data_IF_387147063524
#
_entry.id   IF_387147063524
#
_cell.length_a   1.000
_cell.length_b   1.000
_cell.length_c   1.000
_cell.angle_alpha   90.00
_cell.angle_beta   90.00
_cell.angle_gamma   90.00
#
_symmetry.space_group_name_H-M   'P 1'
#
loop_
_entity.id
_entity.type
_entity.pdbx_description
1 polymer ?
#
# COMPACT_ATOMS: atom_id res chain seq x y z
N UNK A 1 -62.33 26.43 -3.93
CA UNK A 1 -61.06 26.98 -3.80
C UNK A 1 -60.88 27.97 -2.72
N UNK A 2 -59.59 28.70 -2.30
CA UNK A 2 -59.31 28.93 -1.46
C UNK A 2 -59.72 29.38 -0.08
N UNK A 3 -59.10 28.91 0.71
CA UNK A 3 -58.83 30.05 2.44
C UNK A 3 -57.30 29.13 2.91
N UNK A 4 -56.40 30.46 3.25
CA UNK A 4 -56.54 31.62 4.25
C UNK A 4 -56.49 31.30 5.45
N UNK A 5 -55.29 31.63 6.12
CA UNK A 5 -54.43 32.03 7.33
C UNK A 5 -55.03 31.36 8.58
N UNK A 6 -54.08 31.60 9.73
CA UNK A 6 -54.07 31.42 10.90
C UNK A 6 -52.26 30.89 11.56
N UNK A 7 -51.69 31.90 13.18
CA UNK A 7 -51.61 33.08 13.46
C UNK A 7 -50.03 33.61 13.84
N UNK A 8 -49.51 34.72 14.20
CA UNK A 8 -49.28 34.93 15.67
C UNK A 8 -49.79 34.15 16.59
N UNK A 9 -48.56 34.46 17.40
CA UNK A 9 -47.53 35.88 17.83
C UNK A 9 -46.82 35.44 19.00
N UNK A 10 -45.70 35.88 19.16
CA UNK A 10 -44.66 37.12 20.38
C UNK A 10 -44.76 36.61 21.91
N UNK A 11 -43.36 37.03 22.57
CA UNK A 11 -43.04 37.50 23.58
C UNK A 11 -41.90 36.83 23.85
N UNK A 12 -40.82 37.47 24.32
CA UNK A 12 -39.76 38.68 24.62
C UNK A 12 -39.49 38.84 25.68
N UNK A 13 -38.19 39.45 25.90
CA UNK A 13 -36.87 39.74 26.88
C UNK A 13 -36.12 38.51 27.93
N UNK A 14 -35.25 38.64 27.98
CA UNK A 14 -34.74 38.01 28.97
C UNK A 14 -32.95 37.55 28.86
N UNK A 15 -32.46 38.92 29.20
CA UNK A 15 -31.23 39.19 29.59
C UNK A 15 -30.19 37.98 30.57
N UNK A 16 -28.82 37.56 30.44
CA UNK A 16 -28.13 37.56 31.16
C UNK A 16 -27.49 35.75 31.54
N UNK A 17 -26.21 35.76 31.39
CA UNK A 17 -25.33 34.50 32.53
C UNK A 17 -25.74 33.49 32.74
N UNK A 18 -24.39 32.47 31.98
CA UNK A 18 -24.57 30.80 32.30
C UNK A 18 -25.35 30.21 33.77
N UNK A 19 -25.59 29.50 32.89
CA UNK A 19 -25.70 28.06 34.27
C UNK A 19 -25.98 26.94 33.79
N UNK A 20 -25.31 25.36 34.00
CA UNK A 20 -25.26 24.04 33.28
C UNK A 20 -26.40 23.72 33.94
N UNK A 21 -27.22 23.04 32.35
CA UNK A 21 -28.47 21.93 32.95
C UNK A 21 -28.09 20.91 31.51
N UNK A 22 -27.25 20.25 31.37
CA UNK A 22 -27.75 19.36 30.32
C UNK A 22 -29.20 18.48 30.22
N UNK A 23 -29.70 18.88 29.46
CA UNK A 23 -30.91 17.93 29.72
C UNK A 23 -31.13 16.88 28.34
N UNK A 24 -30.68 16.05 29.19
CA UNK A 24 -30.77 14.88 27.91
C UNK A 24 -31.93 14.92 26.88
N UNK A 25 -32.43 14.87 25.51
CA UNK A 25 -33.73 14.33 24.99
C UNK A 25 -33.14 13.10 25.22
N UNK A 26 -33.98 12.30 25.47
CA UNK A 26 -34.33 10.81 25.74
C UNK A 26 -34.82 10.80 24.59
N UNK A 27 -33.86 9.69 23.53
CA UNK A 27 -34.14 9.25 22.28
C UNK A 27 -35.43 8.19 21.94
N UNK A 28 -36.39 8.73 21.18
CA UNK A 28 -37.15 7.89 20.91
C UNK A 28 -36.93 6.59 20.05
N UNK A 29 -36.82 6.10 20.58
CA UNK A 29 -36.21 4.37 19.76
C UNK A 29 -37.56 3.82 19.18
N UNK A 30 -38.80 4.21 19.04
CA UNK A 30 -39.39 3.43 18.17
C UNK A 30 -39.94 4.40 16.79
N UNK A 31 -39.29 5.83 16.66
CA UNK A 31 -39.22 6.71 15.79
C UNK A 31 -38.15 6.45 14.75
N UNK A 32 -36.49 5.88 15.95
CA UNK A 32 -35.56 5.72 15.00
C UNK A 32 -35.56 4.43 14.42
N UNK A 33 -36.22 3.48 15.04
CA UNK A 33 -36.83 2.15 13.98
C UNK A 33 -37.42 2.26 13.40
N UNK A 34 -38.88 3.19 12.33
CA UNK A 34 -39.23 3.32 12.29
C UNK A 34 -38.94 3.43 10.64
N UNK A 35 -37.94 5.24 10.82
CA UNK A 35 -37.03 5.90 10.36
C UNK A 35 -36.16 4.55 9.38
N UNK A 36 -35.16 3.71 10.19
CA UNK A 36 -34.59 2.85 9.84
C UNK A 36 -35.24 1.36 8.84
N UNK A 37 -36.29 1.17 9.06
CA UNK A 37 -37.24 0.04 8.24
C UNK A 37 -37.54 1.13 6.89
N UNK A 38 -37.57 2.61 6.82
CA UNK A 38 -37.96 3.10 5.55
C UNK A 38 -36.38 3.24 4.62
N UNK A 39 -35.60 3.40 5.75
CA UNK A 39 -34.48 3.95 4.89
C UNK A 39 -32.98 2.93 4.47
N UNK A 40 -33.67 1.84 5.21
CA UNK A 40 -32.70 0.55 4.94
C UNK A 40 -33.54 -0.65 4.58
N UNK A 41 -33.40 -0.92 3.03
CA UNK A 41 -34.02 -2.26 2.41
C UNK A 41 -33.82 -3.45 3.66
N UNK A 42 -32.22 -3.87 3.71
CA UNK A 42 -31.71 -4.94 4.23
C UNK A 42 -32.06 -5.48 5.86
N UNK A 43 -32.69 -4.28 6.57
CA UNK A 43 -33.20 -4.27 7.92
C UNK A 43 -34.82 -4.42 7.69
N UNK A 44 -35.14 -4.27 6.23
CA UNK A 44 -36.34 -4.30 6.23
C UNK A 44 -37.00 -5.34 5.91
N UNK A 45 -36.38 -6.15 5.10
CA UNK A 45 -36.30 -7.41 4.51
C UNK A 45 -36.03 -8.44 5.71
N UNK A 46 -34.93 -8.06 6.66
CA UNK A 46 -34.81 -9.17 7.44
C UNK A 46 -35.74 -9.19 8.54
N UNK A 47 -36.68 -8.23 8.75
CA UNK A 47 -37.82 -7.91 9.56
C UNK A 47 -38.86 -8.65 9.42
N UNK A 48 -38.90 -8.44 7.80
CA UNK A 48 -40.47 -9.09 7.36
C UNK A 48 -40.40 -10.62 7.17
N UNK A 49 -39.22 -10.78 6.46
CA UNK A 49 -38.77 -12.23 7.04
C UNK A 49 -38.46 -13.18 8.63
N UNK A 50 -38.94 -12.40 9.43
CA UNK A 50 -38.74 -13.01 10.49
C UNK A 50 -37.48 -13.10 11.17
N UNK A 51 -36.03 -12.80 10.21
CA UNK A 51 -34.82 -12.94 11.08
C UNK A 51 -34.55 -11.99 11.87
N UNK A 52 -35.47 -11.43 12.26
CA UNK A 52 -35.03 -9.97 13.84
C UNK A 52 -36.27 -9.46 14.10
N UNK A 53 -36.30 -9.58 15.38
CA UNK A 53 -37.24 -8.49 16.01
C UNK A 53 -37.34 -7.05 16.35
N UNK A 54 -38.22 -6.23 16.05
CA UNK A 54 -38.08 -5.06 16.80
C UNK A 54 -36.84 -4.64 17.88
N UNK A 55 -37.46 -5.14 19.03
CA UNK A 55 -36.39 -4.98 20.27
C UNK A 55 -34.98 -5.19 19.90
N UNK A 56 -34.75 -6.47 19.03
CA UNK A 56 -33.43 -6.77 18.54
C UNK A 56 -32.54 -5.65 17.55
N UNK A 57 -33.49 -5.05 16.77
CA UNK A 57 -32.57 -3.79 15.90
C UNK A 57 -32.89 -2.71 16.95
N UNK A 58 -33.64 -2.22 17.61
CA UNK A 58 -33.56 -1.41 18.64
C UNK A 58 -32.49 -1.87 19.67
N UNK A 59 -31.94 -3.31 20.67
CA UNK A 59 -30.94 -3.28 20.80
C UNK A 59 -29.84 -2.97 20.39
N UNK A 60 -29.85 -2.96 19.18
CA UNK A 60 -28.54 -3.15 18.08
C UNK A 60 -28.01 -1.39 17.79
N UNK A 61 -29.69 -1.14 17.66
CA UNK A 61 -29.35 0.87 18.03
C UNK A 61 -28.63 0.97 18.98
N UNK A 62 -29.54 0.69 20.31
CA UNK A 62 -28.92 1.19 21.63
C UNK A 62 -27.45 0.90 21.52
N UNK A 63 -27.11 0.25 21.22
CA UNK A 63 -25.23 -0.72 21.40
C UNK A 63 -24.19 0.07 20.33
N UNK A 64 -24.64 0.34 19.44
CA UNK A 64 -24.22 1.05 17.96
C UNK A 64 -23.82 2.82 18.49
N UNK A 65 -24.59 2.76 19.21
CA UNK A 65 -24.84 4.85 19.89
C UNK A 65 -23.80 4.85 21.19
N UNK A 66 -23.43 3.87 21.95
CA UNK A 66 -22.60 4.06 22.92
C UNK A 66 -21.22 3.45 22.61
N UNK A 67 -21.04 2.76 21.60
CA UNK A 67 -19.23 2.74 20.97
C UNK A 67 -18.45 4.08 20.27
N UNK A 68 -19.21 5.01 20.13
CA UNK A 68 -18.63 5.78 19.01
C UNK A 68 -17.33 6.94 19.64
N UNK A 69 -16.32 6.13 19.76
CA UNK A 69 -15.23 7.61 19.64
C UNK A 69 -15.40 7.73 18.40
N UNK A 70 -14.98 9.23 18.13
CA UNK A 70 -14.73 10.01 16.63
C UNK A 70 -13.93 9.22 15.90
N UNK A 71 -14.11 8.85 14.36
CA UNK A 71 -14.03 9.15 13.73
C UNK A 71 -14.18 9.25 12.18
N UNK A 72 -15.42 9.65 11.56
CA UNK A 72 -15.75 10.18 10.40
C UNK A 72 -16.11 11.57 9.92
N UNK A 73 -15.60 12.52 9.25
CA UNK A 73 -16.24 13.63 8.62
C UNK A 73 -17.45 14.00 8.17
N UNK A 74 -18.19 14.78 8.22
CA UNK A 74 -19.05 14.81 7.70
C UNK A 74 -19.21 15.12 6.11
N UNK A 75 -18.31 15.29 5.73
CA UNK A 75 -18.07 15.13 4.22
C UNK A 75 -18.26 13.65 3.39
N UNK A 76 -17.99 12.74 3.69
CA UNK A 76 -17.82 11.42 3.33
C UNK A 76 -19.54 11.19 3.35
N UNK A 77 -20.38 11.07 4.63
CA UNK A 77 -21.74 11.50 4.20
C UNK A 77 -22.51 11.59 3.59
N UNK A 78 -22.18 12.82 3.62
CA UNK A 78 -22.94 13.48 2.37
C UNK A 78 -22.91 13.28 0.94
N UNK A 79 -21.54 13.04 0.69
CA UNK A 79 -21.23 12.48 -0.55
C UNK A 79 -21.58 11.22 -0.97
N UNK A 80 -22.05 10.31 0.05
CA UNK A 80 -22.37 8.79 -0.42
C UNK A 80 -24.20 9.56 -0.74
N UNK A 81 -24.79 9.88 -0.08
CA UNK A 81 -26.47 10.61 0.24
C UNK A 81 -26.32 11.58 -1.50
N UNK A 82 -25.72 12.05 -1.76
CA UNK A 82 -25.84 12.81 -3.26
C UNK A 82 -26.02 11.39 -4.36
N UNK A 83 -24.54 10.53 -4.03
CA UNK A 83 -25.01 9.53 -4.83
C UNK A 83 -25.73 8.40 -5.21
N UNK A 84 -26.92 8.38 -4.07
CA UNK A 84 -27.79 7.73 -3.29
C UNK A 84 -28.93 8.46 -4.19
N UNK A 85 -29.18 9.67 -4.25
CA UNK A 85 -30.15 10.55 -5.23
C UNK A 85 -29.53 10.30 -6.82
N UNK A 86 -28.50 10.53 -6.81
CA UNK A 86 -28.03 10.08 -8.34
C UNK A 86 -29.05 9.03 -9.11
N UNK A 87 -28.23 8.18 -8.04
CA UNK A 87 -28.82 6.54 -8.51
C UNK A 87 -30.34 6.30 -9.05
N UNK A 88 -30.84 6.59 -8.08
CA UNK A 88 -32.14 6.60 -7.90
C UNK A 88 -32.82 7.64 -9.20
N UNK A 89 -32.34 8.60 -9.65
CA UNK A 89 -32.91 9.68 -10.55
C UNK A 89 -32.84 9.00 -11.71
N UNK A 90 -31.29 8.39 -12.11
CA UNK A 90 -30.87 7.25 -13.14
C UNK A 90 -31.77 6.17 -13.25
N UNK A 91 -32.35 5.26 -12.20
CA UNK A 91 -33.29 4.07 -12.76
C UNK A 91 -34.80 5.19 -12.43
N UNK A 92 -35.07 5.85 -12.01
CA UNK A 92 -36.69 6.42 -12.52
C UNK A 92 -36.44 7.07 -13.88
N UNK A 93 -35.77 7.44 -14.49
CA UNK A 93 -35.28 7.53 -16.01
C UNK A 93 -35.19 6.51 -16.95
N UNK A 94 -34.89 5.63 -16.20
CA UNK A 94 -34.56 4.10 -17.49
C UNK A 94 -33.82 4.06 -17.96
N UNK A 95 -32.77 4.87 -17.49
CA UNK A 95 -31.48 4.28 -18.07
C UNK A 95 -30.63 3.68 -17.25
N UNK A 96 -30.74 2.91 -16.20
CA UNK A 96 -30.41 1.78 -15.13
C UNK A 96 -31.42 0.80 -14.81
N UNK A 97 -31.04 -0.23 -14.56
CA UNK A 97 -31.78 -0.54 -13.51
C UNK A 97 -31.88 -1.28 -11.95
N UNK A 98 -33.03 -1.20 -11.31
CA UNK A 98 -32.71 -0.99 -9.70
C UNK A 98 -31.59 -2.10 -9.51
N UNK A 99 -30.88 -3.37 -9.87
CA UNK A 99 -30.18 -3.95 -9.73
C UNK A 99 -28.78 -3.50 -9.96
N UNK A 100 -28.71 -2.77 -11.38
CA UNK A 100 -27.18 -1.89 -11.59
C UNK A 100 -27.25 -0.86 -10.60
N UNK A 101 -28.27 -0.49 -9.86
CA UNK A 101 -27.83 1.10 -9.53
C UNK A 101 -27.63 0.58 -7.62
N UNK A 102 -27.84 -1.11 -7.50
CA UNK A 102 -27.31 -1.85 -5.94
C UNK A 102 -26.26 -1.82 -6.59
N UNK A 103 -25.75 -2.31 -7.57
CA UNK A 103 -23.96 -3.31 -7.70
C UNK A 103 -23.29 -2.07 -7.80
N UNK A 104 -23.64 -0.91 -8.83
CA UNK A 104 -22.53 0.53 -8.42
C UNK A 104 -22.51 0.90 -6.83
N UNK A 105 -24.11 0.95 -6.45
CA UNK A 105 -24.50 1.76 -4.78
C UNK A 105 -22.98 1.08 -4.01
N UNK A 106 -22.98 -0.38 -3.75
CA UNK A 106 -21.61 -1.36 -3.23
C UNK A 106 -20.90 -1.41 -3.90
N UNK A 107 -20.22 -0.83 -5.35
CA UNK A 107 -18.87 -0.29 -5.65
C UNK A 107 -18.39 0.41 -5.09
N UNK A 108 -19.46 2.14 -4.39
CA UNK A 108 -18.68 3.09 -4.00
C UNK A 108 -18.96 3.19 -2.36
N UNK A 109 -19.53 2.18 -1.60
CA UNK A 109 -20.29 2.38 -0.43
C UNK A 109 -18.91 1.13 0.38
N UNK A 110 -18.64 -0.07 -0.69
CA UNK A 110 -17.97 -1.23 -0.44
C UNK A 110 -16.71 -1.02 -0.52
N UNK A 111 -15.88 -0.18 0.41
CA UNK A 111 -14.32 -0.61 1.21
C UNK A 111 -14.60 -1.12 3.06
N UNK A 112 -15.95 -1.23 3.39
CA UNK A 112 -16.18 -1.94 4.64
C UNK A 112 -17.07 -3.00 4.82
N UNK A 113 -16.23 -4.11 5.03
CA UNK A 113 -17.43 -5.51 5.08
C UNK A 113 -16.61 -6.03 5.97
N UNK A 114 -17.29 -6.28 7.10
CA UNK A 114 -17.01 -6.70 8.00
C UNK A 114 -17.24 -8.31 7.98
N UNK A 115 -16.38 -9.17 8.63
CA UNK A 115 -16.90 -10.52 7.71
C UNK A 115 -17.45 -11.16 8.72
N UNK A 116 -18.50 -12.12 7.91
CA UNK A 116 -19.48 -12.85 8.29
C UNK A 116 -18.69 -14.13 7.42
N UNK A 117 -18.74 -15.18 8.04
CA UNK A 117 -18.14 -16.67 7.49
C UNK A 117 -18.97 -16.62 7.23
N UNK A 118 -18.64 -16.83 5.03
CA UNK A 118 -19.47 -18.03 4.57
C UNK A 118 -18.72 -18.85 4.32
N UNK A 119 -18.87 -20.41 4.80
CA UNK A 119 -18.03 -21.28 4.47
C UNK A 119 -17.70 -21.77 3.26
N UNK A 120 -16.45 -21.61 2.80
CA UNK A 120 -15.98 -22.29 1.32
C UNK A 120 -16.03 -23.53 1.03
N UNK A 121 -16.96 -23.94 0.25
CA UNK A 121 -17.10 -25.60 -0.63
C UNK A 121 -16.12 -25.50 -1.19
N UNK A 122 -14.50 -26.38 -1.03
CA UNK A 122 -13.48 -26.35 -1.18
C UNK A 122 -13.47 -27.39 -2.37
N UNK A 123 -14.05 -28.36 -2.05
CA UNK A 123 -14.25 -29.24 -3.48
C UNK A 123 -14.67 -28.80 -4.83
N UNK A 124 -15.84 -27.87 -4.89
CA UNK A 124 -15.92 -26.88 -5.40
C UNK A 124 -14.79 -25.86 -6.38
N UNK A 125 -14.27 -25.71 -5.09
CA UNK A 125 -13.03 -24.53 -5.67
C UNK A 125 -12.11 -25.63 -6.12
N UNK A 126 -11.99 -26.45 -5.83
CA UNK A 126 -10.80 -27.80 -6.61
C UNK A 126 -11.30 -27.94 -7.61
N UNK A 127 -12.61 -28.44 -8.24
CA UNK A 127 -13.64 -28.42 -9.16
C UNK A 127 -13.06 -27.27 -10.48
N UNK A 128 -12.87 -26.01 -9.87
CA UNK A 128 -12.94 -24.74 -10.44
C UNK A 128 -11.56 -24.80 -11.20
N UNK A 129 -10.53 -25.39 -10.29
CA UNK A 129 -9.01 -24.84 -10.30
C UNK A 129 -8.98 -26.04 -11.56
N UNK A 130 -9.31 -27.28 -11.40
CA UNK A 130 -9.02 -28.73 -12.85
C UNK A 130 -9.48 -27.82 -13.78
N UNK A 131 -10.30 -27.11 -14.32
CA UNK A 131 -11.02 -26.60 -14.92
C UNK A 131 -10.30 -25.18 -15.73
N UNK A 132 -9.63 -24.43 -14.92
CA UNK A 132 -8.80 -23.12 -14.81
C UNK A 132 -7.30 -23.66 -15.39
N UNK A 133 -6.83 -24.73 -14.94
CA UNK A 133 -5.87 -24.86 -14.71
C UNK A 133 -5.24 -26.29 -15.33
N UNK A 134 -5.12 -26.44 -16.71
CA UNK A 134 -4.60 -28.16 -16.86
C UNK A 134 -3.14 -28.85 -16.54
N UNK A 135 -2.57 -27.61 -16.58
CA UNK A 135 -1.14 -28.08 -15.37
C UNK A 135 -1.16 -29.37 -14.23
N UNK A 136 -2.11 -28.28 -13.22
CA UNK A 136 -2.37 -28.90 -11.65
C UNK A 136 -3.27 -29.80 -12.03
N UNK A 137 -4.14 -29.88 -12.78
CA UNK A 137 -5.10 -31.44 -13.39
C UNK A 137 -4.10 -32.43 -14.12
N UNK A 138 -2.88 -31.95 -14.70
CA UNK A 138 -2.29 -33.33 -15.36
C UNK A 138 -1.14 -33.68 -14.06
N UNK A 139 -0.84 -33.29 -12.96
CA UNK A 139 -0.17 -33.66 -11.71
C UNK A 139 -1.03 -34.09 -10.91
N UNK A 140 -2.37 -34.08 -10.89
CA UNK A 140 -3.54 -34.81 -10.14
C UNK A 140 -3.58 -36.66 -10.58
N UNK A 141 -3.95 -35.90 -12.13
CA UNK A 141 -3.91 -37.18 -13.15
C UNK A 141 -2.88 -38.03 -12.98
N UNK A 142 -1.34 -37.43 -12.77
CA UNK A 142 -0.41 -38.54 -12.78
C UNK A 142 0.16 -38.66 -11.43
N UNK A 143 -0.72 -38.45 -10.16
CA UNK A 143 -0.52 -38.73 -9.09
C UNK A 143 0.43 -38.53 -8.12
N UNK A 144 1.31 -37.16 -8.88
CA UNK A 144 2.22 -36.40 -8.30
C UNK A 144 1.77 -35.03 -7.26
N UNK A 145 0.29 -34.72 -7.62
CA UNK A 145 -0.38 -33.89 -6.50
C UNK A 145 -2.10 -34.51 -6.18
N UNK A 146 -1.83 -34.59 -4.90
CA UNK A 146 -3.23 -35.38 -4.33
C UNK A 146 -4.27 -34.04 -4.36
N UNK A 147 -5.80 -34.43 -4.19
CA UNK A 147 -7.15 -33.79 -3.98
C UNK A 147 -6.95 -32.76 -2.76
N UNK A 148 -6.64 -33.70 -1.46
CA UNK A 148 -5.91 -32.54 -0.10
C UNK A 148 -5.13 -31.78 -0.03
N UNK A 149 -3.35 -32.08 -1.10
CA UNK A 149 -2.88 -31.57 -0.99
C UNK A 149 -3.06 -29.88 -1.79
N UNK A 150 -3.95 -29.67 -3.17
CA UNK A 150 -4.07 -29.08 -4.15
C UNK A 150 -5.36 -28.44 -3.24
N UNK A 151 -6.33 -28.84 -2.36
CA UNK A 151 -7.30 -27.82 -1.50
C UNK A 151 -6.26 -27.30 -0.59
N UNK A 152 -5.01 -28.05 0.13
CA UNK A 152 -4.46 -27.48 1.14
C UNK A 152 -3.41 -25.98 0.68
N UNK A 153 -3.39 -26.40 -0.71
CA UNK A 153 -2.56 -25.21 -1.76
C UNK A 153 -3.44 -24.06 -1.37
N UNK A 154 -5.08 -24.20 -2.13
CA UNK A 154 -6.23 -22.91 -2.40
C UNK A 154 -6.47 -22.63 -1.05
N UNK A 155 -6.50 -23.46 0.31
CA UNK A 155 -6.55 -22.69 1.62
C UNK A 155 -5.27 -21.72 1.93
N UNK A 156 -4.23 -22.19 1.49
CA UNK A 156 -3.01 -21.23 1.76
C UNK A 156 -3.28 -20.23 1.21
N UNK A 157 -3.54 -20.07 -0.47
CA UNK A 157 -3.35 -19.30 -1.48
C UNK A 157 -4.37 -18.13 -1.31
N UNK A 158 -5.93 -18.41 -0.79
CA UNK A 158 -6.53 -17.27 -0.48
C UNK A 158 -6.05 -16.33 0.14
N UNK A 159 -5.39 -16.65 0.98
CA UNK A 159 -5.03 -15.92 2.23
C UNK A 159 -4.20 -14.69 1.55
N UNK A 160 -4.12 -14.50 0.17
CA UNK A 160 -3.08 -13.51 -0.86
C UNK A 160 -4.21 -12.48 -1.17
N UNK A 161 -5.46 -12.88 -1.70
CA UNK A 161 -6.21 -11.97 -2.16
C UNK A 161 -6.95 -10.76 -2.10
N UNK A 162 -6.97 -11.34 -0.63
CA UNK A 162 -7.74 -10.38 0.47
C UNK A 162 -7.07 -9.09 1.57
N UNK A 163 -5.42 -8.63 1.25
CA UNK A 163 -5.10 -7.57 1.69
C UNK A 163 -5.15 -6.65 1.01
N UNK A 164 -6.23 -5.48 1.09
CA UNK A 164 -5.92 -4.04 1.18
C UNK A 164 -5.14 -3.82 2.50
N UNK A 165 -3.79 -3.20 2.00
CA UNK A 165 -3.14 -2.59 3.24
C UNK A 165 -4.17 -1.61 3.53
N UNK A 166 -4.07 -1.24 4.42
CA UNK A 166 -4.47 0.09 5.37
C UNK A 166 -3.55 0.98 5.46
N UNK A 167 -3.42 2.25 5.21
CA UNK A 167 -1.64 3.44 5.06
C UNK A 167 -2.50 3.83 6.82
N UNK A 168 -0.66 3.72 7.31
CA UNK A 168 -0.71 4.61 8.22
C UNK A 168 -1.31 4.44 9.66
N UNK A 169 -0.38 3.72 10.39
CA UNK A 169 -0.45 3.11 11.97
C UNK A 169 1.16 3.88 12.36
N UNK A 170 0.53 5.16 13.16
CA UNK A 170 1.74 6.20 13.55
C UNK A 170 1.97 5.40 15.08
N UNK A 171 3.02 4.39 14.94
CA UNK A 171 3.90 3.51 15.95
C UNK A 171 4.38 4.79 16.86
N UNK A 172 4.07 5.37 17.87
CA UNK A 172 4.83 6.19 19.05
C UNK A 172 5.24 5.50 20.04
N UNK A 173 7.11 5.37 20.07
CA UNK A 173 7.43 4.37 21.06
C UNK A 173 8.73 4.58 20.71
N UNK A 174 10.10 4.77 21.36
CA UNK A 174 11.02 4.70 21.34
C UNK A 174 11.75 3.55 22.42
N UNK A 175 12.99 2.40 22.44
CA UNK A 175 12.90 1.60 23.04
C UNK A 175 13.42 0.42 23.01
N UNK A 176 14.75 0.26 23.22
CA UNK A 176 15.66 -0.81 22.82
C UNK A 176 15.05 -2.30 23.15
N UNK A 177 14.95 -3.55 22.56
CA UNK A 177 14.86 -4.47 22.50
C UNK A 177 14.60 -5.79 21.84
N UNK A 178 15.29 -6.23 20.88
CA UNK A 178 14.36 -7.91 20.80
C UNK A 178 13.56 -7.87 19.75
N UNK A 179 13.24 -7.24 18.18
CA UNK A 179 12.42 -7.34 17.67
C UNK A 179 12.45 -8.82 17.51
N UNK A 180 10.96 -9.10 18.00
CA UNK A 180 10.43 -10.61 17.15
C UNK A 180 10.04 -11.10 15.62
N UNK A 181 11.03 -11.22 14.88
CA UNK A 181 11.07 -11.25 13.71
C UNK A 181 9.99 -12.13 13.05
N UNK A 182 9.24 -11.95 12.14
CA UNK A 182 7.60 -12.98 11.84
C UNK A 182 8.16 -13.82 11.44
N UNK A 183 7.85 -15.05 12.10
CA UNK A 183 8.17 -16.55 11.47
C UNK A 183 7.62 -17.01 10.12
N UNK A 184 7.73 -15.71 8.82
CA UNK A 184 7.04 -16.20 7.60
C UNK A 184 6.92 -15.34 6.98
N UNK A 185 6.50 -15.14 5.80
CA UNK A 185 6.99 -14.07 4.61
C UNK A 185 6.80 -12.73 5.31
N UNK A 186 7.76 -11.73 5.19
CA UNK A 186 7.74 -10.37 5.30
C UNK A 186 7.98 -9.46 3.92
N UNK A 187 7.42 -8.38 3.55
CA UNK A 187 7.62 -7.40 2.56
C UNK A 187 9.06 -6.86 2.69
N UNK A 188 9.78 -7.03 1.22
CA UNK A 188 10.88 -6.45 1.08
C UNK A 188 11.35 -6.27 0.19
N UNK A 189 10.06 -4.99 0.01
CA UNK A 189 9.86 -4.17 -1.42
C UNK A 189 11.58 -3.45 -1.57
N UNK A 190 12.84 -4.07 -2.72
CA UNK A 190 14.08 -3.19 -2.38
C UNK A 190 14.29 -4.04 -3.98
N UNK A 191 15.45 -3.09 -4.57
CA UNK A 191 16.36 -3.56 -5.39
C UNK A 191 17.42 -4.29 -4.48
N UNK A 192 17.77 -5.92 -5.47
CA UNK A 192 19.26 -6.54 -5.20
C UNK A 192 19.74 -6.57 -5.61
N UNK A 193 21.23 -6.59 -5.22
CA UNK A 193 22.09 -6.39 -7.32
C UNK A 193 23.30 -7.41 -6.48
N UNK A 194 23.51 -8.48 -7.30
CA UNK A 194 24.55 -9.62 -7.22
C UNK A 194 24.87 -10.64 -8.01
N UNK A 195 25.55 -11.36 -7.94
CA UNK A 195 26.04 -12.14 -9.30
C UNK A 195 25.31 -13.59 -9.14
N UNK A 196 24.73 -14.23 -10.44
CA UNK A 196 24.37 -15.31 -10.26
C UNK A 196 25.33 -16.54 -10.43
N UNK A 197 24.51 -17.29 -9.39
CA UNK A 197 25.24 -18.53 -8.65
C UNK A 197 24.60 -19.93 -9.60
N UNK A 198 23.36 -19.89 -9.68
CA UNK A 198 22.82 -21.05 -10.29
C UNK A 198 21.48 -20.51 -10.42
N UNK A 199 20.66 -20.77 -11.82
CA UNK A 199 19.05 -20.85 -12.21
C UNK A 199 18.71 -22.13 -12.66
N UNK A 200 17.09 -21.81 -11.81
CA UNK A 200 16.41 -22.91 -13.07
C UNK A 200 15.70 -22.38 -13.67
N UNK A 201 15.13 -22.25 -14.82
CA UNK A 201 14.36 -20.90 -15.75
C UNK A 201 12.77 -21.81 -15.80
N UNK A 202 12.39 -23.14 -15.84
CA UNK A 202 11.71 -23.96 -15.51
C UNK A 202 10.69 -23.64 -14.35
N UNK A 203 11.40 -23.41 -12.74
CA UNK A 203 11.04 -23.40 -11.90
C UNK A 203 10.85 -22.12 -11.24
N UNK A 204 11.50 -21.18 -12.50
CA UNK A 204 11.57 -19.53 -11.81
C UNK A 204 12.32 -19.48 -10.74
N UNK A 205 13.34 -19.94 -10.82
CA UNK A 205 14.36 -19.91 -9.41
C UNK A 205 15.63 -19.81 -9.69
N UNK A 206 16.07 -19.53 -8.76
CA UNK A 206 17.58 -19.18 -8.97
C UNK A 206 18.23 -19.09 -7.91
N UNK A 207 19.55 -18.70 -7.63
CA UNK A 207 20.55 -18.56 -6.73
C UNK A 207 21.37 -17.31 -6.90
N UNK A 208 21.76 -16.65 -6.02
CA UNK A 208 22.59 -15.44 -6.13
C UNK A 208 23.19 -14.97 -5.15
N UNK A 209 24.60 -14.33 -5.22
CA UNK A 209 25.48 -13.48 -4.09
C UNK A 209 24.77 -12.58 -4.28
N UNK A 210 24.84 -11.47 -2.75
CA UNK A 210 24.06 -10.29 -2.53
C UNK A 210 25.19 -9.36 -2.56
N UNK A 211 25.43 -8.57 -3.62
CA UNK A 211 26.72 -7.77 -3.33
C UNK A 211 25.69 -6.19 -2.76
N UNK A 212 25.23 -5.82 -3.18
CA UNK A 212 24.17 -4.86 -2.71
C UNK A 212 22.66 -4.86 -2.42
N UNK A 213 21.88 -3.75 -1.45
CA UNK A 213 20.49 -3.56 -1.75
C UNK A 213 20.47 -2.06 -1.92
N UNK A 214 19.25 -1.60 -2.80
CA UNK A 214 19.10 -0.06 -3.15
C UNK A 214 17.70 -0.37 -3.27
N UNK A 215 17.36 1.19 -2.67
CA UNK A 215 16.08 1.51 -3.13
C UNK A 215 14.44 0.42 -2.02
N UNK A 216 15.01 0.79 -0.69
CA UNK A 216 14.47 -0.14 0.41
C UNK A 216 13.26 0.34 0.91
N UNK A 217 11.88 0.14 0.51
CA UNK A 217 10.81 0.74 1.10
C UNK A 217 10.36 -0.01 2.46
N UNK A 218 10.45 -1.27 3.00
CA UNK A 218 10.06 -1.47 4.05
C UNK A 218 11.08 -2.05 4.84
N UNK A 219 11.10 -3.52 5.27
CA UNK A 219 12.40 -4.39 6.03
C UNK A 219 13.65 -4.02 5.82
N UNK A 220 14.44 -2.95 6.35
CA UNK A 220 15.82 -2.57 6.26
C UNK A 220 16.54 -3.70 7.09
N UNK A 221 16.00 -4.55 7.99
CA UNK A 221 17.19 -5.08 8.71
C UNK A 221 17.62 -6.54 7.61
N UNK A 222 16.13 -6.70 6.76
CA UNK A 222 16.80 -7.89 5.95
C UNK A 222 18.14 -7.35 4.76
N UNK A 223 18.71 -6.11 4.71
CA UNK A 223 19.94 -5.94 3.49
C UNK A 223 20.77 -6.28 4.92
N UNK A 224 20.96 -6.28 6.25
CA UNK A 224 22.04 -6.48 7.01
C UNK A 224 22.04 -8.13 6.93
N UNK A 225 20.96 -9.01 6.72
CA UNK A 225 20.62 -10.20 6.93
C UNK A 225 21.36 -10.92 5.33
N UNK A 226 21.08 -10.08 4.30
CA UNK A 226 21.67 -11.23 2.64
C UNK A 226 22.85 -10.53 2.17
N UNK A 227 23.14 -9.54 2.78
CA UNK A 227 24.49 -8.53 1.99
C UNK A 227 25.52 -9.35 2.57
N UNK A 228 26.29 -9.67 1.07
CA UNK A 228 27.76 -10.89 1.78
C UNK A 228 27.17 -12.20 1.24
N UNK A 229 25.99 -12.63 1.12
CA UNK A 229 25.78 -13.84 1.40
C UNK A 229 25.18 -14.36 0.24
N UNK A 230 25.23 -16.13 0.10
CA UNK A 230 24.34 -16.32 -1.29
C UNK A 230 22.44 -16.66 -0.33
N UNK A 231 21.71 -15.98 -1.63
CA UNK A 231 20.24 -16.04 -1.19
C UNK A 231 19.69 -16.90 -2.08
N UNK A 232 18.85 -17.88 -2.16
CA UNK A 232 17.58 -18.28 -2.73
C UNK A 232 16.79 -17.21 -3.42
N UNK A 233 16.27 -17.03 -4.63
CA UNK A 233 15.13 -16.02 -5.15
C UNK A 233 14.28 -17.29 -6.28
N UNK A 234 12.74 -16.95 -5.87
CA UNK A 234 11.71 -17.66 -6.10
C UNK A 234 10.74 -16.46 -6.91
N UNK A 235 9.61 -17.26 -7.40
CA UNK A 235 8.54 -16.88 -8.31
C UNK A 235 9.03 -15.84 -9.57
N UNK A 236 9.99 -16.21 -10.04
CA UNK A 236 10.54 -15.15 -11.55
C UNK A 236 9.51 -16.41 -12.36
N UNK A 237 8.45 -15.63 -13.16
CA UNK A 237 7.66 -15.99 -14.03
C UNK A 237 7.37 -15.21 -14.94
N UNK A 238 6.56 -15.26 -16.04
CA UNK A 238 6.12 -15.00 -17.51
C UNK A 238 7.39 -14.10 -18.21
N UNK A 239 6.96 -12.98 -18.38
CA UNK A 239 8.29 -12.59 -19.51
C UNK A 239 9.73 -12.39 -18.86
N UNK A 240 9.70 -12.42 -17.58
CA UNK A 240 10.81 -12.26 -16.88
C UNK A 240 11.87 -14.15 -16.89
N UNK A 241 11.18 -15.06 -16.87
CA UNK A 241 11.87 -16.33 -17.38
C UNK A 241 13.02 -15.87 -18.39
N UNK A 242 12.45 -15.20 -19.64
CA UNK A 242 12.86 -15.07 -21.05
C UNK A 242 14.36 -14.20 -20.36
N UNK A 243 14.35 -13.90 -19.65
CA UNK A 243 15.06 -12.37 -19.20
C UNK A 243 16.01 -13.31 -18.51
N UNK A 244 15.40 -13.90 -17.24
CA UNK A 244 16.77 -15.03 -16.77
C UNK A 244 17.23 -15.86 -17.39
N UNK A 245 16.60 -16.27 -18.72
CA UNK A 245 17.21 -17.72 -19.63
C UNK A 245 18.35 -16.58 -20.35
N UNK A 246 18.47 -15.43 -20.32
CA UNK A 246 19.44 -14.56 -20.91
C UNK A 246 20.68 -14.38 -19.84
N UNK A 247 20.16 -13.92 -18.78
CA UNK A 247 21.68 -13.74 -17.78
C UNK A 247 22.51 -14.94 -17.59
N UNK A 248 24.24 -14.67 -17.68
CA UNK A 248 24.76 -15.90 -17.57
C UNK A 248 25.27 -16.17 -16.03
N UNK A 249 25.73 -17.65 -15.78
CA UNK A 249 26.44 -17.56 -14.67
C UNK A 249 27.76 -16.98 -14.31
N UNK A 250 27.72 -16.55 -13.09
CA UNK A 250 28.72 -14.83 -12.67
C UNK A 250 28.28 -14.04 -13.06
N UNK A 251 27.52 -13.59 -13.90
CA UNK A 251 27.13 -12.42 -14.18
C UNK A 251 26.17 -11.61 -13.00
N UNK A 252 26.81 -10.16 -12.42
CA UNK A 252 25.98 -9.17 -12.15
C UNK A 252 24.69 -8.91 -13.05
N UNK A 253 23.76 -8.85 -11.83
CA UNK A 253 22.31 -8.50 -12.08
C UNK A 253 21.84 -7.63 -11.43
N UNK A 254 20.51 -7.02 -11.47
CA UNK A 254 19.18 -6.60 -10.45
C UNK A 254 18.58 -6.75 -10.80
N UNK A 255 17.48 -7.35 -9.65
CA UNK A 255 16.28 -7.52 -9.28
C UNK A 255 15.28 -6.87 -8.87
N UNK A 256 14.36 -7.22 -8.75
CA UNK A 256 13.79 -6.23 -7.40
C UNK A 256 12.50 -7.44 -6.86
N UNK A 257 12.83 -7.49 -5.53
CA UNK A 257 12.32 -8.25 -4.61
C UNK A 257 11.05 -7.82 -3.93
N UNK A 258 10.13 -8.83 -4.18
CA UNK A 258 8.58 -8.00 -3.11
C UNK A 258 9.07 -8.90 -1.59
N UNK A 259 9.12 -9.87 -1.59
CA UNK A 259 9.41 -10.47 -0.07
C UNK A 259 10.49 -11.07 0.34
N UNK A 260 10.51 -11.68 1.48
CA UNK A 260 11.85 -11.94 2.02
C UNK A 260 10.88 -13.28 3.16
N UNK A 261 11.18 -14.21 2.63
CA UNK A 261 11.03 -15.36 4.22
C UNK A 261 12.20 -16.26 4.75
N UNK A 262 11.85 -15.49 6.22
CA UNK A 262 12.76 -15.61 7.13
C UNK A 262 12.75 -16.63 7.66
N UNK A 263 12.45 -18.09 7.31
CA UNK A 263 12.64 -19.47 7.89
C UNK A 263 13.42 -19.99 7.12
N UNK A 264 13.40 -20.05 5.62
CA UNK A 264 13.84 -20.77 4.48
C UNK A 264 15.12 -19.71 3.73
N UNK A 265 14.84 -18.47 3.77
CA UNK A 265 15.73 -17.48 3.86
C UNK A 265 16.10 -16.88 2.06
N UNK A 266 14.68 -16.92 1.39
CA UNK A 266 14.64 -16.72 0.19
C UNK A 266 13.59 -15.67 -0.01
N UNK A 267 13.99 -14.94 -1.00
CA UNK A 267 13.54 -13.78 -1.75
C UNK A 267 12.63 -14.16 -2.59
N UNK A 268 11.23 -13.41 -2.74
CA UNK A 268 10.45 -13.46 -3.64
C UNK A 268 10.86 -12.26 -5.10
N UNK A 269 9.98 -12.95 -6.27
CA UNK A 269 10.20 -11.44 -7.03
C UNK A 269 8.61 -10.58 -7.49
N UNK A 270 9.08 -9.43 -7.47
CA UNK A 270 7.78 -8.57 -7.73
C UNK A 270 7.30 -8.36 -8.54
N UNK A 271 5.56 -9.23 -8.50
CA UNK A 271 4.81 -9.06 -9.47
C UNK A 271 4.67 -8.08 -10.51
N UNK A 272 4.64 -6.91 -9.72
CA UNK A 272 4.28 -5.26 -10.13
C UNK A 272 5.34 -4.51 -11.21
N UNK A 273 6.58 -4.53 -10.73
CA UNK A 273 7.61 -4.14 -11.32
C UNK A 273 8.62 -5.17 -12.01
N UNK A 274 8.85 -4.51 -13.19
CA UNK A 274 9.42 -5.15 -14.46
C UNK A 274 11.03 -5.50 -14.04
N UNK A 275 12.37 -5.25 -12.95
CA UNK A 275 13.57 -5.15 -12.81
C UNK A 275 14.00 -6.91 -12.62
N UNK A 276 14.57 -7.25 -13.89
CA UNK A 276 15.76 -8.41 -13.93
C UNK A 276 16.19 -8.03 -14.49
N UNK A 277 17.21 -7.64 -14.63
CA UNK A 277 18.28 -7.40 -15.62
C UNK A 277 19.97 -7.32 -15.22
N UNK A 278 20.69 -7.56 -16.18
CA UNK A 278 21.95 -7.96 -16.43
C UNK A 278 22.63 -6.20 -16.29
N UNK A 279 23.45 -6.51 -15.17
CA UNK A 279 24.57 -4.95 -15.11
C UNK A 279 25.85 -5.21 -14.96
N UNK A 280 26.50 -4.41 -15.03
CA UNK A 280 28.14 -4.20 -14.17
C UNK A 280 27.88 -4.45 -13.35
N UNK A 281 29.80 -5.09 -13.50
CA UNK A 281 29.72 -5.46 -11.31
C UNK A 281 30.12 -4.64 -10.69
N UNK A 282 29.39 -5.02 -9.16
CA UNK A 282 28.65 -3.84 -8.52
C UNK A 282 29.74 -2.99 -7.77
N UNK A 283 29.92 -1.85 -8.31
CA UNK A 283 30.85 -0.83 -7.27
C UNK A 283 29.77 0.63 -6.95
N UNK A 284 30.23 0.58 -5.75
CA UNK A 284 29.12 1.56 -4.08
C UNK A 284 29.16 2.69 -5.37
N UNK A 285 30.10 3.54 -5.62
CA UNK A 285 29.95 4.41 -6.18
C UNK A 285 29.09 4.91 -7.33
N UNK A 286 28.85 3.20 -8.27
CA UNK A 286 28.05 3.62 -9.48
C UNK A 286 26.53 3.36 -8.89
N UNK A 287 26.20 2.82 -7.81
CA UNK A 287 24.69 3.17 -6.95
C UNK A 287 24.35 3.77 -6.74
N UNK A 288 24.94 5.11 -6.09
CA UNK A 288 24.87 5.74 -5.52
C UNK A 288 25.16 6.08 -4.11
N UNK A 289 26.28 4.99 -3.37
CA UNK A 289 26.21 4.91 -2.18
C UNK A 289 27.27 6.09 -1.42
N UNK A 290 27.08 7.11 -0.40
CA UNK A 290 27.56 7.97 -0.05
C UNK A 290 29.13 7.38 0.75
N UNK A 291 30.26 8.23 0.68
CA UNK A 291 31.43 8.16 1.28
C UNK A 291 30.85 8.05 2.60
N UNK A 292 31.82 7.97 3.33
CA UNK A 292 31.36 7.33 5.25
C UNK A 292 31.57 9.19 5.79
N UNK A 293 32.27 9.86 5.34
CA UNK A 293 32.38 11.44 5.78
C UNK A 293 31.40 12.36 5.43
N UNK A 294 31.06 11.78 4.40
CA UNK A 294 29.61 13.00 4.08
C UNK A 294 28.43 11.94 4.84
N UNK A 295 28.42 11.03 5.37
CA UNK A 295 26.71 9.74 5.97
C UNK A 295 26.46 11.39 6.86
N UNK A 296 25.03 11.38 6.96
CA UNK A 296 24.44 12.17 8.06
C UNK A 296 24.34 13.76 7.46
N UNK A 297 24.50 13.91 6.26
CA UNK A 297 24.58 15.00 5.30
C UNK A 297 22.98 15.84 5.55
N UNK A 298 22.78 17.02 5.69
CA UNK A 298 21.69 17.82 4.91
C UNK A 298 21.97 19.27 4.55
N UNK A 299 20.95 19.14 3.60
CA UNK A 299 21.25 20.54 2.95
C UNK A 299 20.98 20.57 1.80
N UNK A 300 21.54 21.65 0.28
CA UNK A 300 20.34 22.10 -1.20
C UNK A 300 21.76 21.02 -1.90
N UNK A 301 21.63 19.96 -2.28
CA UNK A 301 22.96 19.22 -3.83
C UNK A 301 21.96 20.03 -4.92
N UNK A 302 23.23 20.26 -6.11
CA UNK A 302 22.40 20.69 -7.64
C UNK A 302 23.50 19.38 -8.33
N UNK A 303 23.52 18.56 -9.27
CA UNK A 303 24.14 18.11 -10.12
C UNK A 303 22.92 17.07 -10.74
N UNK A 304 23.64 16.23 -11.87
CA UNK A 304 23.35 15.88 -13.41
C UNK A 304 22.31 14.30 -12.82
N UNK A 305 21.29 14.48 -13.51
CA UNK A 305 20.64 12.67 -12.92
C UNK A 305 21.05 11.80 -14.06
N UNK A 306 21.44 10.96 -13.93
CA UNK A 306 21.73 9.67 -14.35
C UNK A 306 21.06 8.22 -14.54
N UNK A 307 20.19 7.94 -13.94
CA UNK A 307 19.07 7.07 -13.40
C UNK A 307 17.83 7.56 -13.15
N UNK A 308 17.14 7.40 -13.21
CA UNK A 308 15.06 7.90 -12.89
C UNK A 308 14.19 6.95 -13.27
N UNK A 309 13.64 6.58 -11.54
CA UNK A 309 12.70 5.97 -11.49
C UNK A 309 11.82 5.13 -10.63
N UNK A 310 10.32 4.99 -10.41
CA UNK A 310 9.83 4.74 -9.06
C UNK A 310 10.26 5.95 -7.75
N UNK A 311 9.66 6.93 -8.86
CA UNK A 311 10.44 8.36 -7.75
C UNK A 311 11.37 8.59 -6.83
N UNK A 312 12.43 7.88 -7.55
CA UNK A 312 14.11 8.26 -7.27
C UNK A 312 14.80 8.81 -8.35
N UNK A 313 15.47 9.34 -8.50
CA UNK A 313 16.52 9.75 -8.78
C UNK A 313 18.15 9.36 -8.58
N UNK A 314 18.91 8.46 -9.69
CA UNK A 314 20.59 8.87 -9.34
C UNK A 314 20.66 10.13 -9.96
N UNK A 315 21.85 10.75 -8.84
CA UNK A 315 22.88 11.89 -10.18
C UNK A 315 24.00 11.85 -9.04
N UNK A 316 25.10 12.74 -10.44
CA UNK A 316 26.41 12.93 -9.94
C UNK A 316 25.94 14.07 -9.27
N UNK A 317 26.57 14.58 -7.94
CA UNK A 317 26.58 16.12 -7.79
C UNK A 317 27.71 16.75 -7.74
N UNK A 318 27.38 18.04 -8.43
CA UNK A 318 28.46 19.06 -9.36
C UNK A 318 28.52 20.03 -8.33
N UNK A 319 27.50 20.38 -7.50
CA UNK A 319 27.68 21.50 -6.88
C UNK A 319 26.78 21.02 -5.14
N UNK A 320 27.31 21.68 -3.82
CA UNK A 320 26.73 21.56 -2.95
C UNK A 320 26.41 23.17 -2.58
N UNK A 321 25.20 23.38 -2.47
CA UNK A 321 24.76 24.70 -2.66
C UNK A 321 24.34 25.52 -1.57
N UNK A 322 24.29 24.60 -0.61
CA UNK A 322 24.09 24.63 1.35
C UNK A 322 24.28 23.70 1.75
N UNK A 323 25.13 24.02 2.95
CA UNK A 323 25.12 23.03 3.90
C UNK A 323 23.78 23.70 5.05
N UNK A 324 22.87 22.28 6.03
CA UNK A 324 22.26 22.84 6.73
C UNK A 324 23.05 22.64 8.33
N UNK A 325 22.91 23.69 9.14
CA UNK A 325 23.26 23.72 10.44
C UNK A 325 23.18 22.66 11.22
N UNK A 326 22.35 21.68 11.55
CA UNK A 326 21.95 20.32 11.59
C UNK A 326 22.90 19.61 11.08
N UNK A 327 23.40 19.31 9.80
CA UNK A 327 24.09 18.51 9.25
C UNK A 327 24.94 17.59 9.98
N UNK A 328 25.26 16.40 9.88
CA UNK A 328 26.05 15.70 10.36
C UNK A 328 27.60 14.96 9.82
N UNK A 329 27.63 15.60 8.65
CA UNK A 329 28.35 15.14 7.88
C UNK A 329 29.77 15.40 8.52
N UNK A 330 31.10 14.69 8.78
CA UNK A 330 32.10 14.93 8.81
C UNK A 330 33.20 16.15 7.76
N UNK A 331 32.78 15.19 6.72
CA UNK A 331 33.11 16.38 5.32
C UNK A 331 32.54 16.32 4.25
N UNK A 332 31.61 17.06 3.78
CA UNK A 332 30.58 17.41 3.04
C UNK A 332 31.07 17.39 1.02
N UNK A 333 33.04 18.01 1.15
CA UNK A 333 33.00 18.02 -0.07
C UNK A 333 33.41 16.67 -1.11
N UNK A 334 33.62 15.72 -0.41
CA UNK A 334 34.02 14.36 -0.50
C UNK A 334 33.13 13.70 -1.70
N UNK A 335 31.83 14.52 -1.72
CA UNK A 335 30.95 14.06 -2.50
C UNK A 335 30.97 14.40 -3.69
N UNK A 336 31.33 15.79 -3.98
CA UNK A 336 31.46 16.48 -5.18
C UNK A 336 32.53 15.54 -6.30
N UNK A 337 31.47 15.59 -7.64
CA UNK A 337 31.72 14.45 -8.68
C UNK A 337 31.02 12.73 -8.36
N UNK A 338 30.86 12.04 -7.37
CA UNK A 338 29.99 11.11 -6.62
C UNK A 338 28.57 11.17 -7.26
N UNK A 339 28.31 10.01 -6.96
CA UNK A 339 26.73 9.68 -7.28
C UNK A 339 25.86 10.04 -6.07
N UNK A 340 25.11 9.98 -6.25
CA UNK A 340 23.65 9.59 -4.98
C UNK A 340 22.44 9.22 -5.46
N UNK A 341 21.97 8.65 -4.80
CA UNK A 341 20.53 7.85 -4.64
C UNK A 341 19.32 8.97 -4.23
N UNK A 342 18.62 9.79 -4.63
CA UNK A 342 17.70 10.28 -4.28
C UNK A 342 16.42 10.04 -3.94
N UNK A 343 15.56 9.51 -3.05
CA UNK A 343 14.48 8.36 -2.80
C UNK A 343 13.21 9.46 -2.40
N UNK A 344 11.96 9.40 -2.30
CA UNK A 344 11.13 10.02 -1.48
C UNK A 344 10.39 11.04 -2.51
N UNK A 345 10.80 11.22 -3.67
CA UNK A 345 10.44 12.22 -4.49
C UNK A 345 9.26 12.46 -4.84
N UNK A 346 8.08 11.08 -4.38
CA UNK A 346 6.59 10.92 -4.47
C UNK A 346 5.87 12.21 -4.06
N UNK A 347 6.23 12.80 -3.03
CA UNK A 347 5.80 14.17 -2.32
C UNK A 347 5.75 15.44 -3.16
N UNK A 348 6.86 15.16 -4.55
CA UNK A 348 7.25 16.15 -5.29
C UNK A 348 6.62 15.64 -7.32
N UNK A 349 5.75 14.83 -6.60
CA UNK A 349 5.62 14.50 -8.33
C UNK A 349 5.62 15.24 -9.91
N UNK A 350 4.37 16.42 -9.43
CA UNK A 350 4.63 17.30 -10.48
C UNK A 350 5.46 17.97 -11.19
N UNK A 351 6.54 17.87 -10.15
CA UNK A 351 8.10 18.49 -10.17
C UNK A 351 9.04 16.93 -10.72
N UNK A 352 8.76 15.99 -10.24
CA UNK A 352 9.29 14.69 -10.89
C UNK A 352 9.11 14.53 -11.99
N UNK A 353 7.75 14.59 -12.78
CA UNK A 353 7.21 13.65 -13.83
C UNK A 353 7.80 14.43 -14.87
N UNK A 354 8.37 16.07 -15.07
CA UNK A 354 8.95 16.63 -15.59
C UNK A 354 10.91 16.26 -15.82
N UNK A 355 11.00 15.51 -15.25
CA UNK A 355 12.80 14.90 -15.25
C UNK A 355 12.89 13.91 -16.10
N UNK A 356 14.07 14.25 -16.69
CA UNK A 356 14.27 12.93 -17.66
C UNK A 356 16.14 12.90 -17.31
N UNK A 357 16.73 11.67 -17.50
CA UNK A 357 17.78 12.05 -17.38
C UNK A 357 18.99 12.77 -18.78
N UNK A 358 19.79 13.11 -17.53
CA UNK A 358 20.94 14.07 -18.16
C UNK A 358 20.41 15.81 -18.12
N UNK A 359 18.99 16.03 -17.00
CA UNK A 359 18.82 16.78 -16.75
C UNK A 359 19.64 17.13 -15.46
N UNK A 360 19.75 18.35 -14.73
CA UNK A 360 20.11 19.13 -13.93
C UNK A 360 19.10 19.43 -13.06
N UNK A 361 19.54 19.04 -11.71
CA UNK A 361 18.72 19.39 -10.57
C UNK A 361 18.88 20.01 -9.80
N UNK A 362 18.49 21.19 -8.54
CA UNK A 362 18.91 21.19 -7.44
C UNK A 362 17.73 20.79 -6.62
N UNK A 363 18.16 19.57 -5.30
CA UNK A 363 17.24 19.01 -5.00
C UNK A 363 17.67 18.95 -2.93
N UNK A 364 16.85 19.30 -2.22
CA UNK A 364 16.83 19.48 -0.70
C UNK A 364 16.68 17.83 -0.38
N UNK A 365 17.95 17.91 0.46
CA UNK A 365 18.46 16.25 1.03
C UNK A 365 18.41 16.64 2.64
N UNK A 366 18.55 14.54 3.00
CA UNK A 366 18.88 14.61 4.24
C UNK A 366 18.75 13.08 4.45
N UNK A 367 20.27 12.75 4.63
CA UNK A 367 20.76 11.67 4.74
C UNK A 367 20.38 11.12 6.12
N UNK A 368 19.74 9.90 6.23
CA UNK A 368 19.93 9.42 7.49
C UNK A 368 20.94 8.27 7.44
N UNK A 369 21.91 8.19 8.54
CA UNK A 369 22.90 7.21 8.59
C UNK A 369 22.26 5.71 9.72
N UNK A 370 22.55 4.39 9.05
CA UNK A 370 23.43 4.40 8.04
C UNK A 370 22.99 3.77 6.89
N UNK A 371 21.64 4.48 6.17
CA UNK A 371 21.22 4.08 5.01
C UNK A 371 22.11 4.65 3.66
N UNK A 372 22.14 3.83 2.63
CA UNK A 372 22.82 4.02 1.83
C UNK A 372 22.21 5.62 0.23
N UNK A 373 20.75 5.98 0.49
CA UNK A 373 19.79 6.82 0.21
C UNK A 373 19.23 7.98 0.57
N UNK A 374 19.51 9.31 0.17
CA UNK A 374 19.21 10.25 0.78
C UNK A 374 17.47 10.69 0.49
N UNK A 375 17.20 10.86 1.28
CA UNK A 375 15.51 11.52 1.53
C UNK A 375 15.45 12.86 0.70
N UNK A 376 14.64 12.95 -0.26
CA UNK A 376 14.36 14.18 -0.99
C UNK A 376 13.00 15.18 -0.45
N UNK A 377 13.62 16.23 0.22
CA UNK A 377 12.72 17.16 1.37
C UNK A 377 11.54 17.39 1.07
N UNK A 378 11.69 18.86 0.16
CA UNK A 378 11.46 20.22 -0.05
C UNK A 378 11.06 20.71 -1.62
N UNK A 379 12.50 21.16 -1.92
CA UNK A 379 12.98 21.23 -2.98
C UNK A 379 13.40 20.42 -4.06
N UNK A 380 12.55 20.36 -5.44
CA UNK A 380 13.02 20.29 -6.34
C UNK A 380 12.80 20.59 -7.51
N UNK A 381 14.07 21.33 -8.06
CA UNK A 381 14.02 21.89 -9.06
C UNK A 381 14.90 21.75 -10.48
N UNK A 382 14.15 22.03 -11.99
CA UNK A 382 15.30 21.18 -13.20
C UNK A 382 15.78 22.93 -13.22
N UNK A 383 17.31 22.91 -13.13
CA UNK A 383 18.12 23.96 -13.42
C UNK A 383 18.75 24.21 -14.76
N UNK A 384 18.34 25.59 -15.66
CA UNK A 384 18.97 25.78 -16.49
C UNK A 384 20.66 25.57 -16.83
N UNK A 385 21.17 25.15 -17.96
CA UNK A 385 22.42 25.63 -18.36
C UNK A 385 22.82 26.85 -18.56
N UNK A 386 23.37 27.39 -17.71
CA UNK A 386 24.33 29.27 -17.80
C UNK A 386 25.59 28.43 -18.48
#
# INVERSE_FOLDING_TARGET
MRYLAILLAVAVVGSSVTTHAQKESAVDWDAAYELLLETDPKVRDKVESGGATKEQIIAWMKKSKAGVKKSASSATVAKLADFHQKLDALVKSGKLTKRQAAELYETMAGSEQDSVKQETDWDEAYEQLLKKDPGVKAKVDSGDATKEQVIAWLKQNRGVAGRKAKPGGKGKGGGKNGVKRADGPVNFYAIVIGRLRSKDVELGELTMEVDHVSSIYSNRWIKDEIVGKTVNVTGISGPLLDKLLQIKRGKTFKFRAGEYDVKSKTLTGAQKFHVLEEAAPFKAEDYGVPPQDFRGFRGLLQGKIVEIGGYEVLMTVEEIVSVAKESKAANVEVIKGKRVRVIGLYAHKDAYDGLHVGDRIRVRVSHTDPNDELNGLDVLEKVERK
#
